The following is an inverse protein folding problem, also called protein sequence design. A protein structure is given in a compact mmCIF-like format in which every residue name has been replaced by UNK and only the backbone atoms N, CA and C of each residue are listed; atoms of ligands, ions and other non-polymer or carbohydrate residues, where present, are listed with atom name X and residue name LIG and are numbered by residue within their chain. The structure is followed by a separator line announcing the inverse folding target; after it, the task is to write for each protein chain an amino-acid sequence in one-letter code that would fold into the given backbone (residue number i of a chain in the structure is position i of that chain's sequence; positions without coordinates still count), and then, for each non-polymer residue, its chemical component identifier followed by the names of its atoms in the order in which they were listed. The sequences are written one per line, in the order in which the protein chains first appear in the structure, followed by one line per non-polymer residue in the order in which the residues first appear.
data_IF_133550909447
#
_entry.id   IF_133550909447
#
_cell.length_a   1.000
_cell.length_b   1.000
_cell.length_c   1.000
_cell.angle_alpha   90.00
_cell.angle_beta   90.00
_cell.angle_gamma   90.00
#
_symmetry.space_group_name_H-M   'P 1'
#
loop_
_entity.id
_entity.type
_entity.pdbx_description
1 polymer ?
#
# COMPACT_ATOMS: atom_id res chain seq x y z
N UNK A 1 -18.51 86.38 6.03
CA UNK A 1 -19.00 85.41 5.42
C UNK A 1 -18.78 84.20 4.98
N UNK A 2 -17.85 83.18 5.67
CA UNK A 2 -16.94 82.36 5.51
C UNK A 2 -18.00 80.66 5.44
N UNK A 3 -17.35 80.09 4.00
CA UNK A 3 -18.15 78.82 3.70
C UNK A 3 -16.91 77.67 4.03
N UNK A 4 -17.56 76.76 4.83
CA UNK A 4 -16.71 75.65 5.33
C UNK A 4 -16.58 74.90 3.90
N UNK A 5 -15.65 74.04 3.71
CA UNK A 5 -15.56 73.20 2.61
C UNK A 5 -15.41 71.73 3.73
N UNK A 6 -16.05 70.91 3.46
CA UNK A 6 -16.02 69.82 3.95
C UNK A 6 -15.41 68.55 3.38
N UNK A 7 -13.98 68.59 3.30
CA UNK A 7 -13.04 67.54 2.40
C UNK A 7 -14.01 66.21 3.01
N UNK A 8 -14.77 65.56 2.21
CA UNK A 8 -15.03 63.66 2.52
C UNK A 8 -13.80 62.86 2.16
N UNK A 9 -12.59 62.54 2.88
CA UNK A 9 -11.93 61.66 2.37
C UNK A 9 -12.82 59.82 2.78
N UNK A 10 -13.01 59.84 1.46
CA UNK A 10 -13.33 57.76 0.96
C UNK A 10 -11.86 57.36 1.43
N UNK A 11 -12.26 56.59 2.60
CA UNK A 11 -11.15 55.58 3.08
C UNK A 11 -11.54 54.11 1.98
N UNK A 12 -10.88 53.91 0.95
CA UNK A 12 -11.20 52.48 0.08
C UNK A 12 -10.49 51.56 1.04
N UNK A 13 -11.10 50.81 1.76
CA UNK A 13 -10.85 49.62 2.38
C UNK A 13 -10.55 48.75 1.98
N UNK A 14 -8.61 48.91 0.75
CA UNK A 14 -8.34 47.68 0.37
C UNK A 14 -8.72 45.96 1.13
N UNK A 15 -9.07 45.34 1.23
CA UNK A 15 -9.44 43.98 1.77
C UNK A 15 -8.37 43.00 0.87
N UNK A 16 -7.26 43.16 1.93
CA UNK A 16 -6.17 42.05 1.67
C UNK A 16 -7.06 40.97 1.96
N UNK A 17 -7.22 40.16 0.80
CA UNK A 17 -7.74 38.31 0.90
C UNK A 17 -6.42 37.92 1.37
N UNK A 18 -6.27 37.98 2.79
CA UNK A 18 -4.98 36.35 3.02
C UNK A 18 -5.72 35.57 2.36
N UNK A 19 -4.78 34.84 1.23
CA UNK A 19 -5.02 33.35 0.56
C UNK A 19 -4.11 32.76 1.79
N UNK A 20 -4.81 31.70 3.04
CA UNK A 20 -4.20 30.45 3.61
C UNK A 20 -3.66 30.05 2.78
N UNK A 21 -2.12 30.44 2.46
CA UNK A 21 -1.23 29.22 1.89
C UNK A 21 -1.20 28.06 3.36
N UNK A 22 -1.77 27.03 2.74
CA UNK A 22 -2.01 25.91 3.67
C UNK A 22 -0.24 25.30 4.09
N UNK A 23 0.03 25.81 5.12
CA UNK A 23 1.54 25.55 5.58
C UNK A 23 1.43 24.66 5.99
N UNK A 24 2.87 24.19 5.10
CA UNK A 24 3.34 22.67 5.03
C UNK A 24 3.87 22.02 6.22
N UNK A 25 3.42 21.21 6.51
CA UNK A 25 3.79 20.55 7.80
C UNK A 25 5.50 20.25 7.25
N UNK A 26 6.12 20.81 8.73
CA UNK A 26 7.55 20.86 8.89
C UNK A 26 7.92 19.03 8.44
N UNK A 27 8.59 18.78 7.95
CA UNK A 27 8.83 17.03 8.08
C UNK A 27 9.46 16.44 9.23
N UNK A 28 9.12 15.08 9.53
CA UNK A 28 9.98 14.73 10.68
C UNK A 28 11.20 14.29 10.70
N UNK A 29 12.27 14.72 11.25
CA UNK A 29 13.30 13.98 11.24
C UNK A 29 13.22 12.29 11.48
N UNK A 30 14.77 11.55 10.44
CA UNK A 30 14.39 10.11 10.95
C UNK A 30 15.70 9.87 12.47
N UNK A 31 14.72 9.24 13.80
CA UNK A 31 15.43 9.31 14.97
C UNK A 31 15.99 7.64 15.26
N UNK A 32 15.83 6.94 13.95
CA UNK A 32 16.71 5.43 14.18
C UNK A 32 17.09 5.57 12.23
N UNK A 33 18.12 4.95 12.78
CA UNK A 33 18.53 3.98 11.24
C UNK A 33 17.64 2.88 10.76
N UNK A 34 17.98 2.78 9.28
CA UNK A 34 16.60 1.57 8.35
C UNK A 34 17.04 0.56 9.00
N UNK A 35 15.91 -0.15 9.05
CA UNK A 35 16.13 -1.40 10.00
C UNK A 35 14.98 -2.52 8.70
N UNK A 36 15.71 -3.80 8.12
CA UNK A 36 15.23 -4.47 7.39
C UNK A 36 15.17 -6.04 8.23
N UNK A 37 13.66 -6.53 8.46
CA UNK A 37 13.05 -7.11 9.37
C UNK A 37 12.51 -8.43 7.76
N UNK A 38 12.84 -9.12 7.57
CA UNK A 38 12.27 -10.68 7.53
C UNK A 38 10.83 -11.63 8.08
N UNK A 39 10.16 -11.11 7.10
CA UNK A 39 8.83 -12.32 7.25
C UNK A 39 8.75 -13.68 6.62
N UNK A 40 7.79 -14.91 6.70
CA UNK A 40 7.70 -15.74 5.86
C UNK A 40 7.15 -15.40 4.35
N UNK A 41 6.34 -13.70 4.24
CA UNK A 41 5.71 -13.63 3.25
C UNK A 41 6.20 -12.47 2.86
N UNK A 42 6.61 -11.79 3.32
CA UNK A 42 7.41 -10.30 3.05
C UNK A 42 8.79 -9.59 3.57
N UNK A 43 9.39 -8.88 3.09
CA UNK A 43 10.27 -8.06 3.51
C UNK A 43 9.68 -6.77 4.07
N UNK A 44 10.07 -5.99 5.33
CA UNK A 44 10.18 -5.10 5.96
C UNK A 44 10.95 -3.64 6.65
N UNK A 45 10.77 -2.95 5.92
CA UNK A 45 12.12 -1.40 5.90
C UNK A 45 11.68 -0.91 7.14
N UNK A 46 11.90 -0.95 7.99
CA UNK A 46 11.29 -0.18 9.23
C UNK A 46 12.20 0.97 9.88
N UNK A 47 11.50 2.72 9.88
CA UNK A 47 12.49 3.78 10.64
C UNK A 47 11.20 4.22 11.61
N UNK A 48 11.91 4.60 12.61
CA UNK A 48 11.33 5.56 13.61
C UNK A 48 11.55 7.11 13.36
N UNK A 49 10.53 8.19 13.55
CA UNK A 49 10.62 9.53 12.68
C UNK A 49 10.06 9.98 14.28
N UNK A 50 11.00 11.39 14.12
CA UNK A 50 10.51 12.42 15.76
C UNK A 50 10.98 11.92 17.13
N UNK A 51 10.37 12.23 18.03
CA UNK A 51 10.44 11.57 19.70
C UNK A 51 9.18 11.65 20.50
N UNK A 52 9.08 11.26 21.69
CA UNK A 52 8.44 10.77 22.56
C UNK A 52 6.96 10.90 21.96
N UNK A 53 5.99 10.93 22.71
CA UNK A 53 4.28 10.46 22.28
C UNK A 53 4.16 11.24 20.72
N UNK A 54 5.08 11.72 19.86
CA UNK A 54 4.95 12.21 18.76
C UNK A 54 5.51 11.04 17.50
N UNK A 55 6.52 10.58 17.76
CA UNK A 55 6.80 9.41 17.40
C UNK A 55 5.89 8.54 16.53
N UNK A 56 6.70 8.72 15.22
CA UNK A 56 5.83 7.43 14.38
C UNK A 56 6.85 6.87 13.81
N UNK A 57 6.53 5.32 14.16
CA UNK A 57 7.10 4.40 13.13
C UNK A 57 6.68 3.79 11.54
N UNK A 58 7.46 4.41 10.67
CA UNK A 58 7.28 4.02 9.66
C UNK A 58 7.83 3.16 8.76
N UNK A 59 7.29 2.20 8.63
CA UNK A 59 7.51 0.21 7.49
C UNK A 59 7.15 0.38 5.88
N UNK A 60 8.06 0.01 5.09
CA UNK A 60 7.63 -0.18 3.48
C UNK A 60 7.60 -1.67 3.77
N UNK A 61 6.55 -2.34 3.55
CA UNK A 61 6.17 -3.95 2.88
C UNK A 61 6.02 -3.95 1.55
N UNK A 62 7.68 -4.67 1.18
CA UNK A 62 7.15 -5.79 0.10
C UNK A 62 6.99 -6.93 0.11
N UNK A 63 6.06 -7.73 0.06
CA UNK A 63 5.38 -8.54 -0.34
C UNK A 63 5.75 -9.75 -1.11
N UNK A 64 5.74 -10.97 -1.82
CA UNK A 64 6.00 -11.95 -2.67
C UNK A 64 5.00 -11.14 -4.56
N UNK A 65 3.55 -10.02 -4.09
CA UNK A 65 3.20 -9.46 -5.52
C UNK A 65 4.17 -8.51 -6.01
N UNK A 66 4.69 -8.70 -7.17
CA UNK A 66 5.51 -8.20 -7.89
C UNK A 66 5.20 -6.57 -8.29
N UNK A 67 6.35 -5.69 -8.30
CA UNK A 67 5.81 -4.07 -8.59
C UNK A 67 4.72 -3.53 -7.68
N UNK A 68 4.54 -3.82 -6.58
CA UNK A 68 3.90 -2.85 -5.47
C UNK A 68 4.24 -2.94 -4.18
N UNK A 69 4.07 -2.28 -3.29
CA UNK A 69 4.47 -2.28 -2.02
C UNK A 69 3.36 -1.45 -1.04
N UNK A 70 3.49 -2.10 -0.10
CA UNK A 70 2.80 -1.42 1.48
C UNK A 70 2.89 -0.94 1.98
N UNK A 71 2.47 0.54 2.44
CA UNK A 71 2.84 1.09 4.05
C UNK A 71 2.39 1.54 5.07
N UNK A 72 2.98 1.01 5.98
CA UNK A 72 2.49 1.44 7.11
C UNK A 72 3.11 2.64 8.09
N UNK A 73 2.12 2.98 8.59
CA UNK A 73 2.32 4.55 10.04
C UNK A 73 1.44 3.85 10.75
N UNK A 74 2.34 3.76 12.06
CA UNK A 74 2.48 3.93 13.48
C UNK A 74 2.39 5.43 14.13
N UNK A 75 0.76 6.42 13.77
CA UNK A 75 0.85 7.59 14.52
C UNK A 75 0.43 7.68 15.99
N UNK A 76 0.45 9.15 16.38
CA UNK A 76 -0.44 9.45 17.54
C UNK A 76 -1.70 9.14 16.83
N UNK A 77 -2.89 8.94 18.23
CA UNK A 77 -4.08 8.61 17.82
C UNK A 77 -4.84 9.41 16.86
N UNK A 78 -5.43 8.93 16.13
CA UNK A 78 -6.50 9.54 14.98
C UNK A 78 -7.78 8.81 15.04
N UNK A 79 -8.43 9.38 15.93
CA UNK A 79 -9.82 8.47 16.09
C UNK A 79 -10.23 7.46 16.77
N UNK A 80 -11.09 6.94 17.06
CA UNK A 80 -10.92 5.74 17.69
C UNK A 80 -11.94 4.46 17.17
N UNK A 81 -12.35 4.54 15.79
CA UNK A 81 -13.42 3.90 14.66
C UNK A 81 -12.19 3.61 13.16
N UNK A 82 -12.11 2.45 13.03
CA UNK A 82 -11.29 2.04 11.43
C UNK A 82 -12.49 2.83 10.30
N UNK A 83 -11.38 3.25 9.61
CA UNK A 83 -11.61 4.28 8.88
C UNK A 83 -11.48 4.02 7.27
N UNK A 84 -12.11 3.39 6.27
CA UNK A 84 -11.50 3.66 5.00
C UNK A 84 -11.42 4.93 4.39
N UNK A 85 -10.41 5.16 3.66
CA UNK A 85 -10.23 6.23 3.02
C UNK A 85 -9.30 6.49 1.87
N UNK A 86 -9.09 7.16 1.36
CA UNK A 86 -8.06 7.46 -0.33
C UNK A 86 -7.23 8.69 0.88
N UNK A 87 -5.77 8.01 0.80
CA UNK A 87 -5.09 8.68 1.66
C UNK A 87 -4.40 9.41 -0.09
N UNK A 88 -3.39 10.86 0.11
CA UNK A 88 -2.81 11.78 -0.86
C UNK A 88 -1.46 11.21 -0.65
N UNK A 89 -1.11 10.99 -1.17
CA UNK A 89 0.87 10.41 -1.05
C UNK A 89 1.62 11.34 -1.98
N UNK A 90 2.50 11.88 -1.66
CA UNK A 90 3.38 13.14 -2.50
C UNK A 90 4.79 12.48 -2.49
N UNK A 91 5.70 11.97 -2.34
CA UNK A 91 7.40 12.42 -2.76
C UNK A 91 7.64 13.21 -3.27
N UNK A 92 8.38 14.45 -2.49
CA UNK A 92 8.53 16.07 -2.79
C UNK A 92 9.66 15.88 -3.93
N UNK A 93 10.53 15.14 -3.71
CA UNK A 93 12.29 15.18 -4.61
C UNK A 93 11.22 14.75 -6.32
N UNK A 94 10.82 13.70 -6.12
CA UNK A 94 10.48 12.97 -7.38
C UNK A 94 9.36 13.78 -8.00
N UNK A 95 8.65 14.92 -7.58
CA UNK A 95 7.25 15.54 -7.82
C UNK A 95 6.29 14.40 -8.12
N UNK A 96 6.20 13.28 -7.66
CA UNK A 96 5.27 12.16 -7.55
C UNK A 96 4.48 12.12 -6.75
N UNK A 97 2.87 12.08 -7.27
CA UNK A 97 1.36 12.49 -6.65
C UNK A 97 0.69 10.98 -6.80
N UNK A 98 0.15 10.28 -6.23
CA UNK A 98 -0.76 9.01 -6.26
C UNK A 98 -2.04 9.22 -5.00
N UNK A 99 -3.09 8.64 -5.60
CA UNK A 99 -4.07 8.71 -4.42
C UNK A 99 -3.85 7.23 -4.43
N UNK A 100 -4.40 6.72 -3.25
CA UNK A 100 -4.05 5.33 -2.80
C UNK A 100 -4.96 5.02 -1.90
N UNK A 101 -5.91 3.78 -1.78
CA UNK A 101 -6.57 3.33 -0.92
C UNK A 101 -6.11 3.02 0.92
N UNK A 102 -6.53 3.58 1.82
CA UNK A 102 -6.00 3.58 3.23
C UNK A 102 -6.69 3.07 4.07
N UNK A 103 -6.46 2.28 4.95
CA UNK A 103 -7.31 2.07 6.18
C UNK A 103 -6.65 2.46 7.46
N UNK A 104 -7.45 3.30 8.38
CA UNK A 104 -7.14 3.77 9.35
C UNK A 104 -7.71 2.79 10.23
N UNK A 105 -6.79 2.56 11.55
CA UNK A 105 -7.82 1.74 12.80
C UNK A 105 -6.73 2.27 14.21
N UNK A 106 -7.59 2.17 15.39
CA UNK A 106 -6.82 1.96 16.84
C UNK A 106 -5.79 0.99 16.57
N UNK A 107 -4.35 0.88 16.85
CA UNK A 107 -4.07 -0.05 17.45
C UNK A 107 -4.60 -0.47 19.40
N UNK A 108 -4.18 -2.00 18.54
CA UNK A 108 -4.71 -2.28 20.00
C UNK A 108 -3.57 -2.67 21.35
N UNK A 109 -2.37 -2.57 20.92
CA UNK A 109 -1.19 -2.73 21.83
C UNK A 109 -0.84 -1.47 22.60
N UNK A 110 -0.80 -0.01 22.04
CA UNK A 110 0.13 0.70 22.56
C UNK A 110 -1.13 2.33 22.27
N UNK A 111 -2.09 2.08 22.09
CA UNK A 111 -2.90 3.58 21.70
C UNK A 111 -2.92 4.15 20.64
N UNK A 112 -2.16 3.84 19.29
CA UNK A 112 -1.50 4.78 18.35
C UNK A 112 -2.70 4.43 17.39
N UNK A 113 -2.87 5.04 16.00
CA UNK A 113 -3.56 5.26 15.10
C UNK A 113 -2.69 4.03 14.24
N UNK A 114 -2.94 2.88 13.17
CA UNK A 114 -2.32 2.50 12.43
C UNK A 114 -3.20 2.81 10.96
N UNK A 115 -2.24 3.15 10.13
CA UNK A 115 -2.28 3.63 8.78
C UNK A 115 -1.82 2.96 7.62
N UNK A 116 -2.46 1.63 7.11
CA UNK A 116 -2.10 0.84 5.81
C UNK A 116 -2.41 1.39 4.69
N UNK A 117 -1.49 1.69 3.87
CA UNK A 117 -2.03 2.00 2.53
C UNK A 117 -1.69 1.03 1.57
N UNK A 118 -1.91 0.71 0.58
CA UNK A 118 -2.28 -0.83 -0.10
C UNK A 118 -1.43 -0.25 -1.64
N UNK A 119 -1.25 -1.21 -2.10
CA UNK A 119 -1.07 -1.41 -3.68
C UNK A 119 -0.14 0.14 -3.91
N UNK A 120 1.06 0.58 -3.77
CA UNK A 120 1.40 1.65 -3.89
C UNK A 120 2.33 1.12 -5.02
N UNK A 121 2.92 1.34 -6.45
CA UNK A 121 3.66 0.83 -7.49
C UNK A 121 4.48 1.44 -6.81
N UNK A 122 6.01 0.07 -6.75
CA UNK A 122 7.10 -0.05 -6.00
C UNK A 122 8.56 1.48 -6.91
N UNK A 123 7.65 1.72 -7.84
CA UNK A 123 8.54 2.87 -8.92
C UNK A 123 8.35 3.96 -8.48
N UNK A 124 7.18 4.40 -7.33
CA UNK A 124 6.89 5.77 -6.49
C UNK A 124 8.23 5.84 -5.97
N UNK A 125 8.37 5.13 -4.52
CA UNK A 125 9.75 5.45 -4.10
C UNK A 125 10.78 5.34 -4.84
N UNK A 126 10.98 5.29 -6.05
CA UNK A 126 12.46 6.09 -6.48
C UNK A 126 12.67 7.22 -7.06
N UNK A 127 13.65 7.42 -6.53
CA UNK A 127 14.81 8.25 -6.29
C UNK A 127 16.22 8.37 -6.21
N UNK A 128 17.08 9.23 -6.99
CA UNK A 128 18.31 9.25 -7.02
C UNK A 128 18.40 10.12 -5.85
N UNK A 129 17.49 10.67 -5.05
CA UNK A 129 18.34 11.81 -4.02
C UNK A 129 18.67 11.01 -2.86
N UNK A 130 19.72 11.87 -1.84
CA UNK A 130 19.91 11.35 -1.14
C UNK A 130 18.72 11.87 0.41
N UNK A 131 18.13 12.70 -0.04
CA UNK A 131 17.04 13.18 0.90
C UNK A 131 15.90 13.17 0.06
N UNK A 132 14.58 12.80 0.13
CA UNK A 132 13.03 13.08 -0.04
C UNK A 132 12.40 12.93 0.78
N UNK A 133 11.04 13.88 0.99
CA UNK A 133 9.86 14.36 2.01
C UNK A 133 8.98 13.11 1.26
N UNK A 134 8.36 12.32 1.92
CA UNK A 134 7.27 11.70 1.93
C UNK A 134 6.04 12.47 2.46
N UNK A 135 4.63 13.07 1.99
CA UNK A 135 3.89 13.49 2.76
C UNK A 135 2.50 12.38 2.39
N UNK A 136 2.05 11.81 3.49
CA UNK A 136 0.56 11.32 3.42
C UNK A 136 -0.18 11.72 4.18
N UNK A 137 -1.20 12.01 3.52
CA UNK A 137 -2.29 12.86 4.16
C UNK A 137 -3.68 12.09 3.93
N UNK A 138 -4.46 11.80 4.58
CA UNK A 138 -5.69 11.17 4.68
C UNK A 138 -6.88 11.99 5.05
N UNK A 139 -7.40 12.21 4.06
CA UNK A 139 -8.53 13.32 3.81
C UNK A 139 -8.30 14.58 4.69
N UNK A 140 -9.09 15.60 5.65
CA UNK A 140 -8.70 16.29 6.08
C UNK A 140 -8.06 16.78 7.31
N UNK A 141 -7.96 15.49 7.72
CA UNK A 141 -8.00 15.51 9.40
C UNK A 141 -6.23 15.26 9.68
N UNK A 142 -5.37 14.33 8.59
CA UNK A 142 -4.55 14.28 9.16
C UNK A 142 -3.30 13.78 7.67
N UNK A 143 -1.81 14.10 8.54
CA UNK A 143 -1.55 14.90 7.49
C UNK A 143 0.52 14.43 8.41
N UNK A 144 0.81 13.40 8.16
CA UNK A 144 2.54 12.73 8.21
C UNK A 144 3.44 13.48 7.19
N UNK A 145 4.63 14.14 7.31
CA UNK A 145 5.55 14.45 6.29
C UNK A 145 6.83 13.96 7.15
N UNK A 146 7.97 12.79 6.36
CA UNK A 146 8.88 12.20 6.87
C UNK A 146 10.07 12.38 5.90
N UNK A 147 11.21 12.84 6.48
CA UNK A 147 12.52 13.01 5.45
C UNK A 147 12.71 11.83 5.47
N UNK A 148 13.07 11.41 4.57
CA UNK A 148 13.55 9.48 4.24
C UNK A 148 14.91 9.83 3.45
N UNK A 149 15.63 10.06 4.62
CA UNK A 149 17.10 9.69 4.14
C UNK A 149 17.48 8.66 3.79
N UNK A 150 18.33 8.55 3.26
CA UNK A 150 19.62 7.39 2.66
C UNK A 150 18.28 6.00 2.00
N UNK A 151 16.99 6.73 1.39
CA UNK A 151 16.11 5.96 1.00
C UNK A 151 16.21 4.89 -0.46
N UNK A 152 17.48 5.61 -1.05
CA UNK A 152 18.35 4.54 -1.98
C UNK A 152 18.69 3.62 -1.62
N UNK A 153 19.76 3.48 -0.62
CA UNK A 153 20.28 2.18 -0.29
C UNK A 153 19.53 1.62 0.57
N UNK A 154 18.53 1.74 1.78
CA UNK A 154 17.26 1.49 1.98
C UNK A 154 16.63 0.61 1.01
N UNK A 155 16.04 0.94 -0.43
CA UNK A 155 15.49 0.61 -1.54
C UNK A 155 16.74 -1.10 -2.17
N UNK A 156 18.07 -0.61 -2.41
CA UNK A 156 18.55 -1.83 -2.86
C UNK A 156 18.47 -2.83 -1.82
N UNK A 157 18.23 -2.94 -0.17
CA UNK A 157 18.33 -4.06 0.59
C UNK A 157 16.93 -4.38 0.80
N UNK A 158 15.87 -3.48 -0.12
CA UNK A 158 14.55 -4.66 0.14
C UNK A 158 14.30 -5.24 -0.98
N UNK A 159 15.21 -4.68 -1.88
CA UNK A 159 15.09 -5.16 -3.23
C UNK A 159 15.77 -6.71 -3.06
N UNK A 160 17.17 -6.87 -2.72
CA UNK A 160 17.63 -8.01 -2.24
C UNK A 160 16.70 -8.93 -1.38
N UNK A 161 16.13 -8.59 -0.49
CA UNK A 161 15.44 -9.30 -0.04
C UNK A 161 14.07 -9.91 -0.66
N UNK A 162 13.53 -9.03 -1.21
CA UNK A 162 12.73 -9.55 -1.90
C UNK A 162 13.13 -10.54 -3.02
N UNK A 163 14.17 -10.73 -3.97
CA UNK A 163 14.22 -11.53 -4.69
C UNK A 163 14.65 -12.57 -4.14
N UNK A 164 15.18 -12.70 -2.86
CA UNK A 164 15.41 -14.07 -1.90
C UNK A 164 14.04 -14.33 -1.86
N UNK A 165 13.16 -13.84 -0.97
CA UNK A 165 11.80 -13.70 -0.82
C UNK A 165 10.97 -14.71 -1.98
N UNK A 166 11.07 -14.16 -3.07
CA UNK A 166 10.48 -14.67 -4.80
C UNK A 166 10.95 -16.06 -5.05
N UNK A 167 11.94 -16.16 -4.89
CA UNK A 167 12.98 -17.38 -5.42
C UNK A 167 12.38 -18.92 -4.27
N UNK A 168 12.13 -18.24 -3.02
CA UNK A 168 11.61 -19.17 -1.88
C UNK A 168 10.11 -19.53 -2.34
N UNK A 169 9.68 -18.73 -3.07
CA UNK A 169 7.90 -18.98 -3.91
C UNK A 169 8.19 -19.65 -5.44
N UNK A 170 9.67 -20.57 -5.93
CA UNK A 170 9.68 -20.67 -7.33
C UNK A 170 9.01 -19.63 -8.20
N UNK A 171 9.45 -18.22 -7.75
CA UNK A 171 9.64 -16.80 -8.74
C UNK A 171 10.60 -16.38 -8.95
N UNK A 172 11.28 -16.20 -10.25
CA UNK A 172 12.52 -15.50 -10.69
C UNK A 172 11.72 -13.85 -11.05
N UNK A 173 13.01 -13.06 -10.00
CA UNK A 173 12.49 -11.79 -10.20
C UNK A 173 13.05 -10.99 -11.27
N UNK A 174 14.03 -11.43 -12.33
CA UNK A 174 14.58 -10.68 -13.41
C UNK A 174 13.59 -11.14 -14.77
N UNK A 175 12.80 -12.49 -14.34
CA UNK A 175 11.99 -13.19 -15.46
C UNK A 175 10.46 -11.75 -15.07
N UNK A 176 10.34 -11.59 -13.76
CA UNK A 176 9.21 -10.90 -13.54
C UNK A 176 9.44 -9.93 -14.30
N UNK A 177 10.49 -8.87 -13.74
CA UNK A 177 11.09 -7.79 -14.44
C UNK A 177 10.89 -7.51 -15.74
N UNK A 178 11.13 -8.31 -16.74
CA UNK A 178 10.98 -8.43 -18.43
C UNK A 178 10.19 -8.25 -18.64
N UNK A 179 9.21 -8.70 -17.94
CA UNK A 179 7.96 -9.39 -18.49
C UNK A 179 7.11 -7.54 -18.67
N UNK A 180 6.49 -7.26 -20.28
CA UNK A 180 5.97 -6.13 -20.19
C UNK A 180 4.65 -6.04 -19.87
N UNK A 181 3.77 -6.72 -19.81
CA UNK A 181 2.35 -7.05 -19.12
C UNK A 181 2.58 -8.10 -18.08
N UNK A 182 2.33 -8.10 -17.17
CA UNK A 182 1.62 -9.23 -15.76
C UNK A 182 0.49 -10.19 -16.48
N UNK A 183 0.06 -11.47 -15.99
CA UNK A 183 -1.30 -11.59 -15.91
C UNK A 183 -2.40 -10.96 -15.43
N UNK A 184 -3.22 -10.55 -15.78
CA UNK A 184 -4.31 -10.38 -15.55
C UNK A 184 -5.81 -10.78 -15.53
N UNK A 185 -6.84 -10.62 -14.50
CA UNK A 185 -7.83 -11.37 -14.61
C UNK A 185 -8.77 -10.73 -16.10
N UNK A 186 -9.05 -11.68 -16.64
CA UNK A 186 -10.65 -11.59 -17.42
C UNK A 186 -12.05 -11.26 -16.73
N UNK A 187 -12.06 -10.30 -16.63
CA UNK A 187 -13.11 -9.94 -15.89
C UNK A 187 -12.80 -9.31 -14.49
N UNK A 188 -14.00 -9.62 -13.37
CA UNK A 188 -13.53 -9.43 -12.01
C UNK A 188 -13.74 -10.21 -11.10
N UNK A 189 -12.02 -9.84 -10.78
CA UNK A 189 -11.55 -11.60 -10.26
C UNK A 189 -12.12 -11.69 -8.49
N UNK A 190 -13.03 -10.60 -8.29
CA UNK A 190 -14.08 -10.93 -6.99
C UNK A 190 -14.81 -11.75 -7.17
N UNK A 191 -15.17 -12.03 -8.19
CA UNK A 191 -15.92 -13.11 -8.26
C UNK A 191 -15.64 -14.79 -8.78
N UNK A 192 -14.66 -14.92 -8.72
CA UNK A 192 -14.31 -16.12 -8.50
C UNK A 192 -13.97 -16.93 -7.00
N UNK A 193 -13.89 -15.85 -6.20
CA UNK A 193 -14.30 -16.63 -4.38
C UNK A 193 -15.48 -15.64 -3.92
N UNK A 194 -16.75 -16.51 -3.52
CA UNK A 194 -18.03 -15.63 -3.02
C UNK A 194 -17.87 -15.94 -1.63
N UNK A 195 -19.52 -15.43 -0.85
CA UNK A 195 -19.72 -15.26 0.21
C UNK A 195 -20.32 -17.23 0.57
N UNK A 196 -20.62 -17.24 -1.10
CA UNK A 196 -21.70 -18.96 -1.09
C UNK A 196 -20.66 -20.05 -1.32
N UNK A 197 -18.88 -19.76 -1.67
CA UNK A 197 -17.81 -20.55 -1.78
C UNK A 197 -17.53 -20.65 -0.21
N UNK A 198 -18.28 -19.86 0.82
CA UNK A 198 -17.72 -20.56 2.42
C UNK A 198 -17.98 -22.07 2.95
N UNK A 199 -16.47 -22.51 3.13
CA UNK A 199 -17.32 -24.13 3.44
C UNK A 199 -18.08 -23.88 4.80
N UNK A 200 -19.36 -25.09 4.65
CA UNK A 200 -19.94 -25.14 5.64
C UNK A 200 -19.77 -25.41 6.93
N UNK A 201 -18.46 -26.60 7.37
CA UNK A 201 -17.76 -26.50 8.36
C UNK A 201 -17.21 -25.33 8.83
N UNK A 202 -16.34 -24.80 7.77
CA UNK A 202 -15.50 -23.26 8.37
C UNK A 202 -16.86 -22.21 9.07
N UNK A 203 -18.12 -22.01 8.84
CA UNK A 203 -19.12 -20.82 8.82
C UNK A 203 -19.67 -21.46 10.34
N UNK A 204 -19.86 -23.08 10.55
CA UNK A 204 -20.46 -23.70 11.89
C UNK A 204 -19.14 -23.02 13.16
N UNK A 205 -18.00 -22.83 12.68
CA UNK A 205 -16.97 -23.42 13.74
C UNK A 205 -16.44 -21.43 13.54
N UNK A 206 -17.49 -20.59 12.72
CA UNK A 206 -16.86 -19.01 12.84
C UNK A 206 -15.27 -18.93 12.29
N UNK A 207 -14.69 -19.75 11.58
CA UNK A 207 -13.30 -19.64 11.22
C UNK A 207 -13.25 -18.35 10.49
N UNK A 208 -12.33 -17.24 10.21
CA UNK A 208 -12.32 -16.03 9.76
C UNK A 208 -10.26 -15.75 9.42
N UNK A 209 -10.36 -15.23 8.53
CA UNK A 209 -8.36 -14.75 8.08
C UNK A 209 -7.89 -14.38 6.79
N UNK A 210 -7.25 -14.53 6.48
CA UNK A 210 -6.95 -14.06 5.24
C UNK A 210 -5.66 -14.91 4.74
N UNK A 211 -6.41 -15.61 3.41
CA UNK A 211 -5.47 -16.48 2.97
C UNK A 211 -5.12 -15.60 1.24
N UNK A 212 -3.41 -15.92 1.10
CA UNK A 212 -2.75 -15.15 -0.22
C UNK A 212 -2.51 -16.21 -0.90
N UNK A 213 -2.49 -15.85 -2.05
CA UNK A 213 -1.97 -17.42 -3.13
C UNK A 213 -1.44 -16.70 -4.07
N UNK A 214 -0.48 -17.69 -4.77
CA UNK A 214 0.73 -17.41 -5.80
C UNK A 214 -0.48 -18.56 -7.09
N UNK A 215 -0.39 -17.99 -8.25
CA UNK A 215 -1.31 -18.42 -9.08
C UNK A 215 -0.85 -18.51 -10.55
N UNK A 216 0.09 -19.40 -11.23
CA UNK A 216 0.68 -19.95 -11.72
C UNK A 216 -0.29 -20.30 -13.34
N UNK A 217 -0.16 -18.76 -14.50
CA UNK A 217 -0.73 -18.41 -15.47
C UNK A 217 0.10 -18.70 -16.85
N UNK A 218 -0.26 -19.66 -17.49
CA UNK A 218 -0.41 -20.46 -18.74
C UNK A 218 -0.01 -18.94 -19.70
N UNK A 219 0.51 -19.59 -20.77
CA UNK A 219 0.75 -18.75 -21.98
C UNK A 219 -0.69 -18.69 -22.70
N UNK A 220 -1.57 -19.55 -22.17
CA UNK A 220 -2.89 -19.17 -22.89
C UNK A 220 -4.05 -18.93 -21.68
N UNK A 221 -3.43 -17.92 -20.82
CA UNK A 221 -4.40 -17.79 -19.72
C UNK A 221 -4.89 -18.25 -19.00
N UNK A 222 -4.87 -19.73 -18.58
CA UNK A 222 -5.43 -21.02 -17.93
C UNK A 222 -4.71 -20.69 -16.74
N UNK A 223 -5.11 -20.97 -15.28
CA UNK A 223 -4.67 -21.48 -14.20
C UNK A 223 -4.04 -22.48 -14.55
N UNK A 224 -2.30 -22.96 -14.49
CA UNK A 224 -1.95 -24.20 -14.34
C UNK A 224 -1.54 -24.45 -12.62
N UNK A 225 -1.42 -23.82 -11.92
CA UNK A 225 -1.05 -24.10 -10.28
C UNK A 225 -1.68 -22.96 -9.95
N UNK A 226 -1.72 -23.46 -8.64
CA UNK A 226 -2.44 -22.35 -7.28
C UNK A 226 -1.67 -22.95 -5.75
N UNK A 227 -0.50 -22.33 -5.15
CA UNK A 227 -0.46 -22.35 -3.85
C UNK A 227 -0.41 -21.09 -2.80
N UNK A 228 -0.45 -21.76 -1.63
CA UNK A 228 -0.41 -21.16 -0.13
C UNK A 228 0.33 -20.37 -0.18
N UNK A 229 0.93 -18.81 -0.20
CA UNK A 229 1.73 -17.72 0.35
C UNK A 229 1.71 -17.72 1.59
N UNK A 230 -0.04 -17.52 2.18
CA UNK A 230 -0.11 -17.14 3.76
C UNK A 230 -0.99 -17.74 3.71
N UNK A 231 -1.02 -18.38 4.99
CA UNK A 231 -2.38 -19.34 5.01
C UNK A 231 -3.52 -18.57 6.12
N UNK A 232 -4.61 -18.86 6.21
CA UNK A 232 -5.52 -17.94 6.94
C UNK A 232 -5.37 -18.32 7.99
N UNK A 233 -4.70 -19.60 8.41
CA UNK A 233 -4.44 -20.40 10.08
C UNK A 233 -5.93 -21.72 9.80
N UNK A 234 -6.42 -21.78 8.68
CA UNK A 234 -7.33 -22.41 8.62
C UNK A 234 -7.26 -23.33 6.79
N UNK A 235 -6.96 -24.34 6.91
CA UNK A 235 -6.58 -25.27 6.13
C UNK A 235 -7.94 -25.46 5.34
N UNK A 236 -9.19 -25.28 5.85
CA UNK A 236 -10.29 -25.27 5.24
C UNK A 236 -10.46 -24.38 4.29
N UNK A 237 -10.15 -23.12 4.75
CA UNK A 237 -10.62 -21.63 3.79
C UNK A 237 -9.13 -21.47 2.65
N UNK A 238 -8.19 -21.88 2.76
CA UNK A 238 -7.02 -21.99 2.32
C UNK A 238 -7.24 -22.83 0.97
N UNK A 239 -7.63 -23.89 0.94
CA UNK A 239 -7.97 -25.42 -0.05
C UNK A 239 -9.41 -24.37 -0.78
N UNK A 240 -10.15 -23.79 0.32
CA UNK A 240 -11.48 -23.54 -0.42
C UNK A 240 -10.97 -21.85 -2.02
N UNK A 241 -10.09 -21.28 -1.48
CA UNK A 241 -9.42 -20.38 -2.18
C UNK A 241 -9.35 -20.96 -3.83
N UNK A 242 -7.68 -21.99 -3.38
CA UNK A 242 -7.61 -22.33 -4.38
C UNK A 242 -8.17 -23.28 -5.38
N UNK A 243 -9.26 -24.17 -4.99
CA UNK A 243 -10.68 -24.78 -5.65
C UNK A 243 -11.47 -24.00 -6.50
N UNK A 244 -12.01 -22.97 -5.82
CA UNK A 244 -12.41 -21.90 -6.60
C UNK A 244 -11.69 -21.01 -7.73
N UNK A 245 -10.85 -20.79 -7.70
CA UNK A 245 -9.75 -20.05 -8.70
C UNK A 245 -9.06 -20.67 -9.57
N UNK A 246 -9.27 -22.22 -9.41
CA UNK A 246 -8.56 -23.22 -10.46
C UNK A 246 -10.35 -23.60 -11.27
N UNK A 247 -11.10 -23.05 -10.67
CA UNK A 247 -12.65 -23.52 -11.97
C UNK A 247 -13.13 -22.32 -12.15
N UNK A 248 -12.72 -21.32 -12.02
CA UNK A 248 -13.22 -19.81 -11.97
C UNK A 248 -12.10 -18.50 -13.19
N UNK A 249 -11.24 -18.93 -12.52
CA UNK A 249 -10.19 -17.68 -12.87
C UNK A 249 -9.90 -18.04 -14.22
N UNK A 250 -9.55 -17.18 -14.99
CA UNK A 250 -9.73 -16.81 -16.43
C UNK A 250 -8.62 -15.96 -16.60
N UNK A 251 -7.53 -15.48 -17.26
CA UNK A 251 -6.55 -14.52 -17.60
C UNK A 251 -6.28 -14.12 -18.85
N UNK A 252 -5.77 -12.59 -18.77
CA UNK A 252 -5.05 -12.23 -19.94
C UNK A 252 -3.48 -12.76 -19.48
N UNK A 253 -2.57 -13.89 -20.58
CA UNK A 253 -1.51 -14.27 -20.67
C UNK A 253 -0.81 -12.64 -19.67
N UNK A 254 0.91 -13.31 -19.78
CA UNK A 254 1.83 -11.92 -19.65
C UNK A 254 2.33 -11.93 -21.00
N UNK A 255 2.95 -11.24 -20.97
CA UNK A 255 3.75 -11.06 -22.26
C UNK A 255 5.05 -10.01 -22.08
N UNK A 256 6.13 -11.09 -23.06
CA UNK A 256 7.33 -10.97 -22.85
C UNK A 256 8.00 -9.63 -23.35
N UNK A 257 9.27 -9.39 -23.48
CA UNK A 257 9.74 -8.46 -24.15
C UNK A 257 9.72 -8.39 -26.13
N UNK A 258 9.22 -9.54 -26.29
CA UNK A 258 9.06 -9.28 -27.91
C UNK A 258 7.73 -9.38 -28.09
N UNK A 259 6.55 -9.10 -27.19
CA UNK A 259 5.31 -9.31 -27.17
C UNK A 259 4.69 -10.14 -27.78
N UNK A 260 5.18 -11.39 -27.04
CA UNK A 260 4.44 -13.11 -27.10
C UNK A 260 3.82 -13.33 -25.69
N UNK A 261 2.84 -13.91 -25.81
CA UNK A 261 1.72 -14.11 -24.82
C UNK A 261 3.03 -15.20 -24.34
N UNK A 262 3.24 -15.35 -22.69
CA UNK A 262 4.24 -16.12 -22.11
C UNK A 262 3.25 -16.53 -20.69
N UNK A 263 3.74 -17.79 -19.65
CA UNK A 263 3.79 -17.75 -18.76
C UNK A 263 3.53 -16.35 -17.75
N UNK A 264 3.09 -16.80 -16.76
CA UNK A 264 3.47 -15.67 -15.63
C UNK A 264 2.79 -15.51 -14.14
N UNK A 265 3.21 -15.10 -13.24
CA UNK A 265 2.68 -15.28 -12.11
C UNK A 265 1.55 -14.40 -11.49
N UNK A 266 0.44 -14.30 -10.82
CA UNK A 266 -0.81 -13.64 -10.57
C UNK A 266 -0.72 -14.23 -9.29
N UNK A 267 -0.68 -13.00 -7.74
CA UNK A 267 -0.84 -13.09 -6.34
C UNK A 267 -1.99 -12.35 -5.85
N UNK A 268 -2.81 -12.29 -5.08
CA UNK A 268 -4.12 -12.60 -5.01
C UNK A 268 -4.61 -13.07 -3.08
N UNK A 269 -4.90 -12.07 -2.46
CA UNK A 269 -5.46 -11.94 -1.07
C UNK A 269 -6.93 -12.25 -1.21
N UNK A 270 -7.70 -13.53 -0.74
CA UNK A 270 -8.74 -13.35 -0.46
C UNK A 270 -9.23 -13.29 1.42
N UNK A 271 -9.82 -12.27 1.79
CA UNK A 271 -10.42 -12.53 3.28
C UNK A 271 -11.44 -12.49 3.59
N UNK A 272 -11.57 -13.91 4.36
CA UNK A 272 -12.63 -14.91 4.69
C UNK A 272 -13.57 -14.31 6.46
N UNK A 273 -14.89 -13.61 6.05
CA UNK A 273 -15.47 -13.36 7.22
C UNK A 273 -16.49 -13.38 7.22
N UNK A 274 -17.54 -14.18 8.55
CA UNK A 274 -18.25 -15.11 8.64
C UNK A 274 -19.94 -14.56 8.19
N UNK A 275 -20.45 -14.87 7.15
CA UNK A 275 -21.28 -14.38 6.54
C UNK A 275 -22.79 -14.05 7.73
N UNK A 276 -22.75 -12.48 7.58
CA UNK A 276 -24.19 -12.26 8.32
C UNK A 276 -25.23 -13.07 8.09
#
# INVERSE_FOLDING_TARGET
MIRKFFLFCLLLGMATSHAHARELQTPLDASSPWNLNYTKSSCELRRSFGTGDAQILFIIVQGVKFGTLELILFTPKVGGKQINWKADIALRGAAAKVKKHATVYPSQENGKSVWRIYNLETEFLKSDRQTDILDVKIGSRAWVSLELESLVDARKALETCQRELLKSFDMDFDTLVSLTRHPEPKGESGRWVTTDDYPPAARREKLEGETEIKVDVSERGKVADCTIISSSGHEILDQAVCLNVRNRANFKPAVDSDGKSTSGVWISRTRWQVPR
#
